data_IF_582559311074
#
_entry.id   IF_582559311074
#
_cell.length_a   1.000
_cell.length_b   1.000
_cell.length_c   1.000
_cell.angle_alpha   90.00
_cell.angle_beta   90.00
_cell.angle_gamma   90.00
#
_symmetry.space_group_name_H-M   'P 1'
#
loop_
_entity.id
_entity.type
_entity.pdbx_description
1 polymer ?
#
# COMPACT_ATOMS: atom_id res chain seq x y z
N UNK A 1 -27.04 -47.85 24.10
CA UNK A 1 -26.87 -46.65 25.09
C UNK A 1 -25.89 -45.79 24.91
N UNK A 2 -26.02 -44.39 24.46
CA UNK A 2 -25.43 -43.58 24.65
C UNK A 2 -24.21 -43.12 24.21
N UNK A 3 -23.74 -43.03 22.79
CA UNK A 3 -23.47 -41.00 22.21
C UNK A 3 -21.89 -41.39 22.06
N UNK A 4 -21.80 -40.50 20.49
CA UNK A 4 -20.07 -39.69 20.56
C UNK A 4 -19.87 -38.80 20.59
N UNK A 5 -18.92 -38.23 20.94
CA UNK A 5 -18.68 -37.17 21.52
C UNK A 5 -17.78 -36.41 20.82
N UNK A 6 -18.23 -35.52 20.09
CA UNK A 6 -17.23 -34.14 19.07
C UNK A 6 -16.38 -33.66 19.36
N UNK A 7 -15.71 -33.03 19.00
CA UNK A 7 -15.44 -31.61 18.46
C UNK A 7 -14.87 -31.37 16.90
N UNK A 8 -15.72 -30.41 16.71
CA UNK A 8 -15.13 -29.69 15.36
C UNK A 8 -15.99 -28.73 15.09
N UNK A 9 -15.88 -27.39 16.01
CA UNK A 9 -16.33 -26.04 15.59
C UNK A 9 -16.16 -25.19 14.37
N UNK A 10 -17.46 -25.50 13.32
CA UNK A 10 -16.99 -24.91 12.62
C UNK A 10 -17.28 -22.97 12.85
N UNK A 11 -16.18 -22.53 12.39
CA UNK A 11 -16.10 -20.78 13.02
C UNK A 11 -15.66 -20.22 12.28
N UNK A 12 -16.25 -19.42 11.09
CA UNK A 12 -16.00 -17.95 10.99
C UNK A 12 -14.55 -17.79 9.71
N UNK A 13 -14.53 -17.67 8.59
CA UNK A 13 -14.13 -16.90 7.53
C UNK A 13 -13.47 -15.55 8.69
N UNK A 14 -12.09 -15.17 8.68
CA UNK A 14 -11.56 -14.31 9.21
C UNK A 14 -11.51 -13.19 8.10
N UNK A 15 -12.31 -12.71 7.43
CA UNK A 15 -12.03 -11.42 6.68
C UNK A 15 -11.28 -11.00 7.90
N UNK A 16 -10.25 -10.68 7.23
CA UNK A 16 -9.02 -9.86 7.89
C UNK A 16 -9.63 -8.17 7.35
N UNK A 17 -10.58 -7.83 7.88
CA UNK A 17 -10.44 -6.28 7.91
C UNK A 17 -9.80 -5.77 9.44
N UNK A 18 -8.37 -5.60 9.43
CA UNK A 18 -7.74 -5.07 10.39
C UNK A 18 -8.12 -3.66 10.13
N UNK A 19 -8.73 -2.99 10.57
CA UNK A 19 -8.47 -1.16 10.99
C UNK A 19 -6.90 -1.45 10.90
N UNK A 20 -6.15 -0.49 10.20
CA UNK A 20 -5.49 -0.18 9.88
C UNK A 20 -4.96 0.75 11.20
N UNK A 21 -4.19 0.53 12.29
CA UNK A 21 -4.29 1.64 13.15
C UNK A 21 -3.35 2.12 13.17
N UNK A 22 -3.33 3.68 13.34
CA UNK A 22 -2.62 4.71 13.08
C UNK A 22 -1.47 5.22 12.76
N UNK A 23 -0.96 3.62 13.41
CA UNK A 23 0.58 3.53 13.57
C UNK A 23 1.17 2.67 12.27
N UNK A 24 0.20 2.60 11.95
CA UNK A 24 0.91 1.68 10.37
C UNK A 24 0.65 2.01 9.43
N UNK A 25 -0.31 3.01 9.56
CA UNK A 25 -0.41 4.33 8.44
C UNK A 25 0.82 5.05 8.24
N UNK A 26 1.40 5.56 9.20
CA UNK A 26 2.80 6.64 9.48
C UNK A 26 3.78 5.68 9.55
N UNK A 27 3.93 4.52 9.43
CA UNK A 27 4.95 3.22 9.09
C UNK A 27 4.17 3.42 7.37
N UNK A 28 3.20 3.50 7.02
CA UNK A 28 3.32 3.05 5.41
C UNK A 28 3.72 4.21 4.51
N UNK A 29 3.57 5.65 5.26
CA UNK A 29 4.29 6.70 5.04
C UNK A 29 5.51 7.02 5.17
N UNK A 30 6.56 6.13 5.67
CA UNK A 30 7.81 6.51 5.60
C UNK A 30 8.75 5.99 4.69
N UNK A 31 7.69 5.19 3.84
CA UNK A 31 8.42 4.60 2.72
C UNK A 31 8.23 5.33 1.61
N UNK A 32 7.18 5.45 1.95
CA UNK A 32 7.22 6.68 0.49
C UNK A 32 7.40 7.92 0.59
N UNK A 33 8.32 8.91 -0.70
CA UNK A 33 8.21 10.09 -1.02
C UNK A 33 6.99 10.96 -1.07
N UNK A 34 6.99 12.29 -0.28
CA UNK A 34 5.84 13.02 -0.22
C UNK A 34 5.10 12.78 -1.93
N UNK A 35 3.90 12.62 -1.71
CA UNK A 35 3.72 12.94 -3.34
C UNK A 35 3.46 14.58 -4.18
N UNK A 36 3.69 15.37 -3.25
CA UNK A 36 4.35 16.48 -3.63
C UNK A 36 5.26 17.14 -4.84
N UNK A 37 6.63 15.68 -4.22
CA UNK A 37 7.86 15.85 -4.50
C UNK A 37 7.62 14.85 -6.15
N UNK A 38 6.45 14.03 -6.28
CA UNK A 38 6.37 13.31 -6.82
C UNK A 38 6.30 13.73 -8.20
N UNK A 39 4.94 14.59 -7.65
CA UNK A 39 4.17 15.33 -9.12
C UNK A 39 4.87 15.93 -9.24
N UNK A 40 5.75 16.98 -8.49
CA UNK A 40 7.12 17.87 -8.72
C UNK A 40 7.71 17.76 -9.87
N UNK A 41 8.50 16.22 -9.48
CA UNK A 41 9.41 15.80 -10.22
C UNK A 41 8.94 15.12 -12.33
N UNK A 42 7.62 14.56 -12.21
CA UNK A 42 6.73 14.24 -13.27
C UNK A 42 6.12 15.02 -13.88
N UNK A 43 5.96 16.21 -13.88
CA UNK A 43 5.63 17.63 -14.42
C UNK A 43 6.94 18.69 -14.86
N UNK A 44 8.12 17.81 -14.78
CA UNK A 44 9.43 18.78 -15.21
C UNK A 44 9.27 17.80 -16.61
N UNK A 45 9.03 16.50 -16.73
CA UNK A 45 8.86 15.94 -18.29
C UNK A 45 7.71 16.11 -18.85
N UNK A 46 6.66 17.15 -18.72
CA UNK A 46 5.88 17.76 -19.33
C UNK A 46 5.80 18.75 -19.86
N UNK A 47 5.34 18.83 -20.71
CA UNK A 47 4.66 20.53 -21.30
C UNK A 47 4.09 21.51 -19.84
N UNK A 48 4.39 22.92 -20.82
CA UNK A 48 3.98 23.65 -19.15
C UNK A 48 2.28 23.65 -18.90
N UNK A 49 1.70 23.39 -19.49
CA UNK A 49 0.43 23.22 -19.19
C UNK A 49 -0.11 21.67 -18.96
N UNK A 50 0.81 20.74 -19.19
CA UNK A 50 0.47 19.62 -19.05
C UNK A 50 0.28 18.94 -17.27
N UNK A 51 -1.56 17.84 -17.87
CA UNK A 51 -1.93 18.12 -16.30
C UNK A 51 -1.28 16.39 -16.09
N UNK A 52 -1.42 15.88 -14.52
CA UNK A 52 -1.09 14.52 -14.22
C UNK A 52 -2.43 14.17 -13.43
N UNK A 53 -3.01 13.02 -13.89
CA UNK A 53 -4.18 12.59 -12.70
C UNK A 53 -3.03 12.19 -11.31
N UNK A 54 -4.77 12.32 -10.63
CA UNK A 54 -4.15 11.77 -8.98
C UNK A 54 -3.39 10.46 -8.96
N UNK A 55 -4.39 9.72 -9.45
CA UNK A 55 -4.02 8.24 -10.08
C UNK A 55 -2.48 7.73 -10.23
N UNK A 56 -1.67 8.58 -11.33
CA UNK A 56 -0.97 8.39 -12.62
C UNK A 56 0.22 8.99 -10.83
N UNK A 57 0.29 9.41 -10.16
CA UNK A 57 1.35 10.31 -9.10
C UNK A 57 1.35 9.23 -8.07
N UNK A 58 -0.06 7.91 -7.59
CA UNK A 58 -0.14 7.45 -6.80
C UNK A 58 0.88 6.06 -7.14
N UNK A 59 0.46 5.38 -8.79
CA UNK A 59 1.07 4.49 -9.06
C UNK A 59 2.81 4.60 -9.48
N UNK A 60 3.13 5.99 -9.59
CA UNK A 60 4.89 6.26 -9.75
C UNK A 60 5.18 6.40 -8.56
N UNK A 61 4.58 7.20 -7.38
CA UNK A 61 5.44 6.96 -5.86
C UNK A 61 5.70 5.16 -5.23
N UNK A 62 4.35 4.14 -5.99
CA UNK A 62 4.67 3.14 -5.94
C UNK A 62 6.10 2.66 -6.16
N UNK A 63 5.72 2.87 -7.58
CA UNK A 63 7.25 2.47 -8.82
C UNK A 63 8.49 2.91 -8.37
N UNK A 64 8.35 4.11 -7.65
CA UNK A 64 9.93 4.56 -7.11
C UNK A 64 10.86 3.95 -6.01
N UNK A 65 9.59 3.74 -5.03
CA UNK A 65 9.28 3.23 -3.84
C UNK A 65 10.12 2.06 -3.74
N UNK A 66 9.21 0.87 -4.89
CA UNK A 66 9.59 -0.18 -5.17
C UNK A 66 10.87 -0.28 -5.85
N UNK A 67 11.54 0.72 -6.71
CA UNK A 67 12.65 0.84 -7.67
C UNK A 67 13.71 1.06 -6.67
N UNK A 68 13.69 2.18 -6.02
CA UNK A 68 14.83 2.26 -4.89
C UNK A 68 15.15 0.82 -3.50
N UNK A 69 14.37 0.17 -3.51
CA UNK A 69 14.08 -1.35 -2.76
C UNK A 69 14.84 -2.09 -3.72
N UNK A 70 14.75 -2.00 -4.95
CA UNK A 70 15.81 -3.28 -5.71
C UNK A 70 16.88 -2.65 -5.65
N UNK A 71 17.22 -1.42 -6.38
CA UNK A 71 18.57 -0.95 -6.33
C UNK A 71 19.39 -1.38 -4.84
N UNK A 72 18.28 -0.73 -3.67
CA UNK A 72 18.86 -1.03 -2.25
C UNK A 72 19.24 -2.35 -1.52
N UNK A 73 18.58 -3.51 -2.11
CA UNK A 73 18.20 -4.85 -1.94
C UNK A 73 19.05 -6.14 -2.85
N UNK A 74 20.11 -5.38 -3.77
CA UNK A 74 21.14 -5.69 -4.14
C UNK A 74 22.04 -6.18 -3.71
#
# INVERSE_FOLDING_TARGET
>A
MAEPASPGGGGGSHESGGERSPQSNLREQDRYLPIANIGRIMKKALPANGKIAKDSKDTVQECVSEFISFITSE
#
